data_IF_669333517893
#
_entry.id   IF_669333517893
#
_cell.length_a   1.000
_cell.length_b   1.000
_cell.length_c   1.000
_cell.angle_alpha   90.00
_cell.angle_beta   90.00
_cell.angle_gamma   90.00
#
_symmetry.space_group_name_H-M   'P 1'
#
loop_
_entity.id
_entity.type
_entity.pdbx_description
1 polymer ?
#
# COMPACT_ATOMS: atom_id res chain seq x y z
N UNK A 1 -2.90 -4.15 -9.00
CA UNK A 1 -1.66 -4.71 -9.46
C UNK A 1 -0.88 -5.16 -8.45
N UNK A 2 0.05 -5.02 -7.96
CA UNK A 2 0.80 -5.68 -7.07
C UNK A 2 0.16 -7.32 -6.77
N UNK A 3 -1.18 -6.97 -6.27
CA UNK A 3 -1.70 -8.13 -5.72
C UNK A 3 -1.76 -9.16 -7.04
N UNK A 4 -2.42 -8.46 -7.91
CA UNK A 4 -2.06 -9.60 -9.30
C UNK A 4 -1.27 -9.68 -9.63
N UNK A 5 0.05 -9.21 -10.12
CA UNK A 5 1.27 -9.46 -10.41
C UNK A 5 1.99 -10.93 -9.10
N UNK A 6 1.67 -10.41 -7.64
CA UNK A 6 2.00 -11.75 -6.67
C UNK A 6 1.35 -13.17 -7.24
N UNK A 7 -0.06 -13.16 -7.40
CA UNK A 7 -1.07 -14.28 -7.53
C UNK A 7 -0.96 -15.25 -8.83
N UNK A 8 -0.46 -14.45 -10.28
CA UNK A 8 0.18 -14.66 -11.31
C UNK A 8 1.50 -15.76 -10.76
N UNK A 9 2.65 -14.79 -10.61
CA UNK A 9 3.74 -15.19 -9.66
C UNK A 9 3.70 -17.25 -8.81
N UNK A 10 2.86 -17.00 -8.05
CA UNK A 10 2.23 -18.13 -7.87
C UNK A 10 0.99 -18.54 -8.15
N UNK A 11 1.23 -18.78 -9.01
CA UNK A 11 0.38 -19.81 -10.00
C UNK A 11 -0.99 -19.87 -9.65
N UNK A 12 -1.31 -18.92 -8.92
CA UNK A 12 -2.75 -18.72 -8.43
C UNK A 12 -3.58 -17.82 -9.41
N UNK A 13 -3.45 -17.15 -9.84
CA UNK A 13 -4.65 -16.06 -11.01
C UNK A 13 -5.54 -16.66 -11.49
N UNK A 14 -4.89 -17.21 -12.05
CA UNK A 14 -6.07 -18.00 -13.07
C UNK A 14 -7.09 -18.72 -11.83
N UNK A 15 -6.77 -19.52 -10.76
CA UNK A 15 -8.06 -20.04 -10.33
C UNK A 15 -9.02 -19.34 -9.51
N UNK A 16 -8.28 -18.11 -9.40
CA UNK A 16 -8.65 -17.09 -8.34
C UNK A 16 -9.61 -15.52 -8.81
N UNK A 17 -9.00 -14.92 -10.33
CA UNK A 17 -9.20 -13.74 -11.29
C UNK A 17 -11.05 -14.15 -11.57
N UNK A 18 -11.91 -15.36 -11.34
CA UNK A 18 -13.25 -15.13 -11.46
C UNK A 18 -13.64 -15.13 -10.24
N UNK A 19 -13.04 -15.13 -9.02
CA UNK A 19 -13.60 -14.30 -7.93
C UNK A 19 -13.00 -13.54 -7.05
N UNK A 20 -12.48 -12.44 -7.70
CA UNK A 20 -11.82 -11.69 -7.40
C UNK A 20 -12.53 -9.77 -7.35
N UNK A 21 -12.66 -9.38 -6.38
CA UNK A 21 -13.54 -8.07 -6.54
C UNK A 21 -12.19 -7.16 -6.05
N UNK A 22 -12.45 -6.13 -7.28
CA UNK A 22 -11.26 -5.14 -7.43
C UNK A 22 -12.16 -3.65 -6.54
N UNK A 23 -11.41 -2.85 -5.76
CA UNK A 23 -11.92 -1.63 -5.30
C UNK A 23 -10.85 -0.61 -6.27
N UNK A 24 -10.98 0.82 -6.05
CA UNK A 24 -10.64 2.13 -6.34
C UNK A 24 -9.87 2.17 -5.16
N UNK A 25 -10.05 2.06 -3.89
CA UNK A 25 -8.86 2.47 -2.61
C UNK A 25 -8.50 1.41 -2.05
N UNK A 26 -7.21 1.24 -1.92
CA UNK A 26 -6.95 -0.04 -0.86
C UNK A 26 -7.92 -0.24 0.58
N UNK A 27 -8.18 0.71 1.36
CA UNK A 27 -9.31 0.53 2.31
C UNK A 27 -10.08 -0.10 2.17
N UNK A 28 -11.09 0.35 1.32
CA UNK A 28 -12.25 -0.38 0.84
C UNK A 28 -11.81 -1.91 0.91
N UNK A 29 -11.00 -2.73 0.45
CA UNK A 29 -10.48 -4.05 0.38
C UNK A 29 -10.66 -4.65 1.79
N UNK A 30 -10.19 -3.60 2.74
CA UNK A 30 -10.24 -3.98 4.34
C UNK A 30 -11.45 -3.75 4.63
N UNK A 31 -12.45 -2.91 4.81
CA UNK A 31 -13.69 -2.73 4.79
C UNK A 31 -14.16 -4.09 4.40
N UNK A 32 -14.42 -4.72 3.47
CA UNK A 32 -14.57 -5.85 2.99
C UNK A 32 -14.43 -7.22 3.69
N UNK A 33 -13.43 -7.14 3.98
CA UNK A 33 -12.77 -8.55 4.67
C UNK A 33 -13.55 -7.84 6.24
N UNK A 34 -13.41 -7.66 6.80
CA UNK A 34 -14.10 -7.01 8.27
C UNK A 34 -15.45 -7.32 8.08
N UNK A 35 -16.46 -6.79 7.24
CA UNK A 35 -17.80 -7.04 7.20
C UNK A 35 -18.29 -8.34 6.75
N UNK A 36 -17.54 -9.51 6.43
CA UNK A 36 -17.44 -10.70 6.20
C UNK A 36 -18.38 -10.57 5.08
N UNK A 37 -17.79 -9.63 3.72
CA UNK A 37 -18.23 -9.59 2.31
C UNK A 37 -17.29 -10.52 1.51
N UNK A 38 -15.97 -11.01 2.05
CA UNK A 38 -15.15 -11.25 1.16
C UNK A 38 -14.41 -12.40 2.16
N UNK A 39 -14.01 -13.57 1.96
CA UNK A 39 -13.20 -14.54 2.64
C UNK A 39 -11.74 -14.06 3.23
N UNK A 40 -10.96 -12.89 2.54
CA UNK A 40 -9.68 -13.07 2.10
C UNK A 40 -9.59 -11.59 1.36
N UNK A 41 -8.83 -10.96 1.90
CA UNK A 41 -8.45 -9.69 1.08
C UNK A 41 -6.16 -9.36 1.15
N UNK A 42 -5.77 -9.19 -0.12
CA UNK A 42 -4.45 -8.52 -0.51
C UNK A 42 -4.34 -7.10 -0.14
N UNK A 43 -3.80 -6.81 0.58
CA UNK A 43 -3.09 -5.07 1.40
C UNK A 43 -2.02 -5.18 1.53
N UNK A 44 -1.56 -3.97 1.45
CA UNK A 44 0.13 -3.09 2.11
C UNK A 44 -0.10 -3.54 3.42
N UNK A 45 1.13 -3.70 3.59
CA UNK A 45 1.58 -4.01 5.60
C UNK A 45 1.27 -2.67 5.83
N UNK A 46 1.74 -2.02 5.64
CA UNK A 46 1.53 -0.10 5.78
C UNK A 46 0.19 0.14 6.17
N UNK A 47 -0.91 -0.41 5.34
CA UNK A 47 -2.56 -0.37 5.50
C UNK A 47 -2.92 -0.55 7.05
N UNK A 48 -4.24 0.71 7.49
CA UNK A 48 -4.50 1.06 8.88
C UNK A 48 -4.63 0.15 9.71
N UNK A 49 -4.44 -0.95 9.38
CA UNK A 49 -4.53 -2.58 10.48
C UNK A 49 -3.64 -1.83 11.88
N UNK A 50 -2.27 -1.55 11.21
CA UNK A 50 -1.33 -0.74 12.28
C UNK A 50 -0.99 0.82 12.20
N UNK A 51 -1.40 1.39 11.26
CA UNK A 51 -1.07 2.52 10.86
C UNK A 51 -2.15 3.65 10.88
N UNK A 52 -3.28 3.23 10.97
CA UNK A 52 -4.51 4.01 11.37
C UNK A 52 -5.76 3.04 11.81
N UNK A 53 -5.79 2.29 12.90
CA UNK A 53 -6.77 1.76 13.49
C UNK A 53 -7.66 1.84 13.33
N UNK A 54 -7.87 3.45 13.50
CA UNK A 54 -9.59 3.96 13.88
C UNK A 54 -10.40 4.10 12.31
N UNK A 55 -9.16 4.02 11.46
CA UNK A 55 -10.28 4.08 10.05
C UNK A 55 -10.33 2.58 9.52
N UNK A 56 -10.83 1.40 10.41
CA UNK A 56 -11.28 0.14 10.03
C UNK A 56 -12.14 -0.07 10.89
N UNK A 57 -13.71 -0.30 10.52
CA UNK A 57 -14.30 -0.55 10.97
C UNK A 57 -14.26 -2.20 11.56
N UNK A 58 -13.86 -2.33 12.59
CA UNK A 58 -13.85 -3.35 13.90
C UNK A 58 -12.40 -4.07 13.34
N UNK A 59 -11.61 -4.73 14.48
CA UNK A 59 -10.69 -5.68 14.13
C UNK A 59 -11.04 -7.25 13.91
N UNK A 60 -12.34 -6.96 12.95
CA UNK A 60 -12.75 -8.19 12.69
C UNK A 60 -11.78 -9.04 11.26
N UNK A 61 -10.57 -9.47 11.62
CA UNK A 61 -9.57 -9.76 10.87
C UNK A 61 -8.63 -10.67 11.10
N UNK A 62 -7.59 -11.26 10.40
CA UNK A 62 -6.52 -11.71 10.87
C UNK A 62 -5.09 -12.19 9.52
N UNK A 63 -4.41 -11.92 10.33
CA UNK A 63 -3.51 -11.63 9.24
C UNK A 63 -2.88 -13.40 8.66
N UNK A 64 -3.07 -13.66 8.10
CA UNK A 64 -2.90 -15.43 7.36
C UNK A 64 -1.50 -15.70 7.03
N UNK A 65 -1.15 -14.97 5.98
CA UNK A 65 0.04 -15.17 4.96
C UNK A 65 0.87 -13.59 4.68
N UNK A 66 2.16 -13.64 4.68
CA UNK A 66 2.81 -12.67 3.63
C UNK A 66 3.32 -12.87 2.84
N UNK A 67 2.65 -12.11 1.62
CA UNK A 67 3.24 -13.01 -0.15
C UNK A 67 5.12 -12.81 -0.03
N UNK A 68 5.70 -13.54 -1.14
CA UNK A 68 6.36 -13.96 -0.60
C UNK A 68 6.79 -12.63 -1.39
N UNK A 69 8.29 -11.81 -0.85
CA UNK A 69 8.61 -10.45 -1.34
C UNK A 69 9.43 -10.12 -3.13
N UNK A 70 9.67 -11.66 -3.81
CA UNK A 70 9.90 -11.51 -4.77
C UNK A 70 8.70 -12.17 -5.83
N UNK A 71 7.34 -12.54 -5.15
CA UNK A 71 6.14 -12.67 -5.70
C UNK A 71 5.45 -11.50 -6.99
N UNK A 72 6.04 -10.32 -6.20
CA UNK A 72 5.79 -9.01 -6.75
C UNK A 72 6.71 -7.61 -7.00
N UNK A 73 6.61 -6.57 -8.05
CA UNK A 73 7.64 -6.04 -8.28
C UNK A 73 7.54 -4.89 -6.82
N UNK A 74 8.90 -4.48 -6.86
CA UNK A 74 9.39 -3.52 -5.91
C UNK A 74 8.40 -2.25 -5.67
N UNK A 75 7.36 -2.18 -4.07
CA UNK A 75 6.62 -1.31 -4.30
C UNK A 75 6.91 0.12 -4.06
N UNK A 76 6.89 1.09 -4.75
CA UNK A 76 7.36 2.67 -5.06
C UNK A 76 6.42 3.63 -4.53
N UNK A 77 7.07 4.27 -3.47
CA UNK A 77 6.28 5.47 -3.33
C UNK A 77 6.81 6.78 -3.81
N UNK A 78 6.00 7.42 -4.59
CA UNK A 78 6.86 8.52 -5.79
C UNK A 78 5.98 9.51 -5.02
N UNK A 79 7.06 11.19 -4.89
CA UNK A 79 5.97 12.35 -4.99
C UNK A 79 6.80 13.36 -5.80
N UNK A 80 5.89 13.43 -6.83
CA UNK A 80 6.13 14.91 -7.49
C UNK A 80 5.79 15.78 -7.67
N UNK A 81 6.27 17.44 -8.00
CA UNK A 81 5.52 18.63 -8.28
C UNK A 81 4.63 18.50 -9.91
N UNK A 82 3.81 19.11 -9.39
CA UNK A 82 2.79 19.36 -10.56
C UNK A 82 3.68 20.54 -11.71
N UNK A 83 3.55 19.77 -12.86
CA UNK A 83 3.91 20.71 -13.83
C UNK A 83 3.19 22.56 -13.80
N UNK A 84 1.78 22.15 -13.79
CA UNK A 84 0.91 23.80 -13.69
C UNK A 84 0.74 24.00 -11.85
N UNK A 85 1.82 23.79 -11.31
CA UNK A 85 1.62 24.33 -9.57
C UNK A 85 2.14 25.70 -9.92
N UNK A 86 1.33 26.61 -8.91
CA UNK A 86 1.44 28.31 -8.86
C UNK A 86 2.94 28.07 -7.78
N UNK A 87 2.92 26.89 -6.52
CA UNK A 87 3.58 27.11 -5.42
C UNK A 87 4.27 26.07 -5.37
N UNK A 88 5.29 26.31 -6.74
CA UNK A 88 6.60 25.10 -7.51
C UNK A 88 7.76 25.72 -5.98
N UNK A 89 8.35 26.60 -5.51
CA UNK A 89 9.28 26.68 -4.91
C UNK A 89 8.65 26.49 -3.51
N UNK A 90 7.47 26.48 -2.98
CA UNK A 90 6.69 25.65 -1.35
C UNK A 90 6.98 24.25 -1.54
N UNK A 91 6.10 23.68 -2.81
CA UNK A 91 6.58 22.02 -3.47
C UNK A 91 7.93 21.55 -2.97
N UNK A 92 8.89 22.23 -3.62
CA UNK A 92 9.71 21.98 -3.93
C UNK A 92 10.74 21.81 -2.59
N UNK A 93 10.34 22.84 -1.09
CA UNK A 93 10.69 22.69 -0.26
C UNK A 93 10.35 21.76 0.68
N UNK A 94 8.86 21.27 0.28
CA UNK A 94 8.38 20.08 0.89
C UNK A 94 9.04 18.91 0.55
N UNK A 95 9.39 18.69 -0.91
CA UNK A 95 9.76 18.28 -1.01
C UNK A 95 11.01 17.33 -0.77
N UNK A 96 11.85 18.19 -0.22
CA UNK A 96 13.14 18.16 0.42
C UNK A 96 12.89 18.05 1.65
N UNK A 97 12.37 18.63 2.58
CA UNK A 97 11.88 18.20 4.20
C UNK A 97 11.44 16.64 4.11
N UNK A 98 10.72 16.15 3.16
CA UNK A 98 9.98 14.59 3.09
C UNK A 98 11.30 13.53 2.80
N UNK A 99 12.27 14.02 2.02
CA UNK A 99 13.72 13.61 1.92
C UNK A 99 14.38 13.33 2.95
N UNK A 100 14.75 14.43 3.77
CA UNK A 100 15.49 14.14 5.16
C UNK A 100 15.41 13.15 5.67
N UNK A 101 16.78 13.36 6.48
CA UNK A 101 17.36 11.60 7.08
C UNK A 101 16.21 11.76 8.20
N UNK A 102 16.12 12.51 9.14
CA UNK A 102 15.19 12.04 10.01
C UNK A 102 13.41 11.73 9.64
N UNK A 103 12.95 12.52 8.54
CA UNK A 103 11.80 12.41 7.72
C UNK A 103 11.74 11.09 7.13
N UNK A 104 12.97 10.31 6.48
CA UNK A 104 12.65 9.27 6.00
C UNK A 104 13.34 7.95 6.91
N UNK A 105 13.77 8.11 8.29
CA UNK A 105 13.67 7.26 8.85
C UNK A 105 12.23 7.11 9.94
N UNK A 106 11.50 8.39 9.85
CA UNK A 106 9.85 8.25 9.95
C UNK A 106 8.83 7.19 9.36
N UNK A 107 9.09 7.71 8.40
CA UNK A 107 8.74 7.27 6.86
C UNK A 107 8.90 6.05 7.27
N UNK A 108 10.05 5.02 7.40
CA UNK A 108 10.10 4.03 7.34
C UNK A 108 9.76 3.14 8.37
N UNK A 109 9.86 3.88 9.87
CA UNK A 109 9.49 3.52 11.07
C UNK A 109 7.43 2.73 11.12
N UNK A 110 6.87 4.33 10.23
CA UNK A 110 5.33 3.96 9.69
C UNK A 110 5.41 2.83 8.78
N UNK A 111 6.81 2.29 8.02
CA UNK A 111 6.52 1.13 6.77
C UNK A 111 6.88 1.71 5.94
N UNK A 112 6.50 3.31 5.77
CA UNK A 112 6.52 3.30 4.19
C UNK A 112 8.06 3.45 3.70
N UNK A 113 8.36 2.82 2.51
CA UNK A 113 9.55 1.90 2.05
C UNK A 113 10.63 3.29 1.20
N UNK A 114 11.01 3.86 1.73
CA UNK A 114 12.55 4.39 1.18
C UNK A 114 12.89 4.29 0.03
N UNK A 115 12.12 4.26 -1.29
CA UNK A 115 12.64 3.90 -2.22
C UNK A 115 14.06 4.91 -2.61
N UNK A 116 15.46 4.63 -2.34
CA UNK A 116 16.50 5.90 -3.34
C UNK A 116 16.50 4.97 -4.88
N UNK A 117 16.56 5.84 -5.58
CA UNK A 117 16.95 5.66 -6.48
C UNK A 117 18.39 5.92 -6.91
N UNK A 118 18.69 5.06 -6.96
CA UNK A 118 20.74 4.68 -7.61
C UNK A 118 20.14 4.68 -8.72
#
# INVERSE_FOLDING_TARGET
YYAQQALQKLGLWEKLKGKIITHWHAQEAVNYVCMGRVDAGIYYATCPFDSAPEKVMSPNYKIVAKLPKNSYPTVKVQAGILKGSKSKEVAQKFLKFLVEPKMQKLLAQLGIPNYKAN
#
